data_IF_048048291966
#
_entry.id   IF_048048291966
#
_cell.length_a   1.000
_cell.length_b   1.000
_cell.length_c   1.000
_cell.angle_alpha   90.00
_cell.angle_beta   90.00
_cell.angle_gamma   90.00
#
_symmetry.space_group_name_H-M   'P 1'
#
loop_
_entity.id
_entity.type
_entity.pdbx_description
1 polymer ?
#
# COMPACT_ATOMS: atom_id res chain seq x y z
N UNK A 1 11.03 -37.43 -2.77
CA UNK A 1 12.51 -37.32 -3.32
C UNK A 1 12.52 -37.47 -4.95
N UNK A 2 11.90 -38.13 -5.32
CA UNK A 2 11.94 -38.18 -7.13
C UNK A 2 11.06 -36.79 -8.20
N UNK A 3 10.01 -36.29 -7.51
CA UNK A 3 9.79 -35.53 -7.77
C UNK A 3 10.37 -34.27 -7.68
N UNK A 4 11.59 -34.26 -6.83
CA UNK A 4 12.35 -33.17 -6.56
C UNK A 4 13.52 -32.96 -7.34
N UNK A 5 13.74 -34.16 -8.11
CA UNK A 5 14.76 -34.41 -8.74
C UNK A 5 14.05 -33.90 -10.26
N UNK A 6 12.83 -34.48 -10.89
CA UNK A 6 12.22 -33.80 -12.07
C UNK A 6 12.22 -32.33 -11.79
N UNK A 7 11.53 -31.22 -11.02
CA UNK A 7 11.56 -30.70 -10.73
C UNK A 7 12.81 -29.56 -11.14
N UNK A 8 13.92 -30.10 -10.70
CA UNK A 8 15.27 -29.45 -11.11
C UNK A 8 15.61 -29.61 -12.63
N UNK A 9 15.05 -30.69 -12.86
CA UNK A 9 15.93 -31.27 -14.28
C UNK A 9 14.80 -30.43 -15.60
N UNK A 10 13.37 -30.18 -15.01
CA UNK A 10 12.45 -29.36 -15.47
C UNK A 10 12.57 -27.57 -15.29
N UNK A 11 13.34 -27.30 -13.54
CA UNK A 11 14.24 -26.19 -13.89
C UNK A 11 14.79 -25.87 -14.60
N UNK A 12 15.77 -26.44 -14.86
CA UNK A 12 17.14 -26.33 -16.33
C UNK A 12 16.54 -26.39 -17.36
N UNK A 13 15.46 -27.09 -17.67
CA UNK A 13 15.14 -27.18 -19.64
C UNK A 13 14.09 -26.31 -19.77
N UNK A 14 13.29 -25.54 -18.82
CA UNK A 14 12.35 -24.67 -19.31
C UNK A 14 12.63 -23.26 -18.78
N UNK A 15 13.97 -23.07 -18.22
CA UNK A 15 14.31 -21.77 -18.25
C UNK A 15 13.47 -20.73 -16.72
N UNK A 16 13.22 -21.29 -15.55
CA UNK A 16 12.56 -20.62 -14.82
C UNK A 16 11.02 -20.86 -14.26
N UNK A 17 10.83 -22.44 -14.02
CA UNK A 17 9.35 -22.69 -13.61
C UNK A 17 9.87 -22.10 -11.66
N UNK A 18 11.28 -21.74 -11.76
CA UNK A 18 11.47 -21.19 -10.63
C UNK A 18 10.72 -20.62 -9.09
N UNK A 19 10.16 -19.87 -9.95
CA UNK A 19 8.96 -18.59 -9.05
C UNK A 19 7.79 -19.59 -8.66
N UNK A 20 7.03 -20.71 -9.53
CA UNK A 20 6.42 -21.55 -9.17
C UNK A 20 6.67 -22.84 -8.40
N UNK A 21 8.67 -23.24 -8.27
CA UNK A 21 8.96 -24.17 -7.73
C UNK A 21 9.27 -23.46 -6.22
N UNK A 22 9.36 -22.73 -6.27
CA UNK A 22 9.37 -21.98 -4.69
C UNK A 22 8.01 -21.70 -3.60
N UNK A 23 7.34 -22.22 -4.02
CA UNK A 23 6.16 -22.24 -3.25
C UNK A 23 6.25 -23.51 -1.85
N UNK A 24 5.42 -23.13 -0.64
CA UNK A 24 5.69 -23.87 0.51
C UNK A 24 5.56 -25.71 -0.84
N UNK A 25 6.06 -26.45 0.33
CA UNK A 25 6.52 -27.64 -0.48
C UNK A 25 5.27 -28.74 -0.83
N UNK A 26 4.44 -28.36 0.09
CA UNK A 26 2.79 -29.71 -0.69
C UNK A 26 2.26 -28.92 -2.30
N UNK A 27 2.52 -27.83 -2.54
CA UNK A 27 2.37 -27.77 -3.87
C UNK A 27 3.53 -28.49 -5.12
N UNK A 28 4.47 -29.27 -4.60
CA UNK A 28 5.01 -30.42 -5.26
C UNK A 28 4.39 -31.32 -6.20
N UNK A 29 3.33 -31.53 -5.47
CA UNK A 29 2.00 -32.76 -6.16
C UNK A 29 1.21 -32.03 -7.14
N UNK A 30 0.82 -30.57 -7.16
CA UNK A 30 0.34 -30.15 -8.11
C UNK A 30 1.11 -29.48 -9.43
N UNK A 31 2.24 -29.56 -9.20
CA UNK A 31 3.03 -28.81 -10.28
C UNK A 31 3.53 -30.90 -11.16
N UNK A 32 3.72 -31.75 -10.66
CA UNK A 32 3.59 -33.40 -11.48
C UNK A 32 2.25 -33.38 -12.48
N UNK A 33 1.37 -33.06 -11.91
CA UNK A 33 -0.32 -33.16 -12.13
C UNK A 33 0.24 -32.05 -13.33
N UNK A 34 0.56 -30.89 -13.67
CA UNK A 34 0.56 -29.75 -14.64
C UNK A 34 1.42 -30.58 -15.91
N UNK A 35 2.68 -30.89 -15.31
CA UNK A 35 3.50 -31.07 -16.16
C UNK A 35 3.39 -32.24 -17.05
N UNK A 36 2.49 -33.18 -16.24
CA UNK A 36 1.74 -34.53 -16.71
C UNK A 36 0.69 -34.31 -17.91
N UNK A 37 -0.39 -33.15 -17.26
CA UNK A 37 -1.32 -32.60 -17.63
C UNK A 37 -0.57 -31.57 -19.68
N UNK A 38 0.26 -31.04 -19.39
CA UNK A 38 1.18 -30.61 -20.35
C UNK A 38 1.56 -31.48 -21.58
N UNK A 39 2.42 -32.77 -21.18
CA UNK A 39 2.59 -33.40 -21.63
C UNK A 39 2.11 -34.74 -21.92
N UNK A 40 0.38 -34.59 -21.28
CA UNK A 40 -0.37 -36.15 -21.53
C UNK A 40 0.03 -37.24 -21.37
N UNK A 41 1.28 -37.01 -20.26
CA UNK A 41 1.64 -38.27 -19.51
C UNK A 41 0.76 -38.53 -18.68
N UNK A 42 1.26 -39.92 -18.05
CA UNK A 42 0.07 -40.44 -16.52
C UNK A 42 1.26 -39.36 -15.11
N UNK A 43 0.66 -38.56 -14.38
CA UNK A 43 0.77 -38.30 -13.06
C UNK A 43 1.56 -39.06 -12.47
N UNK A 44 2.77 -39.90 -13.06
CA UNK A 44 3.81 -40.75 -12.45
C UNK A 44 5.11 -39.64 -12.48
N UNK A 45 5.94 -39.75 -11.48
CA UNK A 45 7.10 -39.14 -12.10
C UNK A 45 7.96 -39.89 -12.91
N UNK A 46 7.88 -40.97 -13.08
CA UNK A 46 8.82 -42.04 -14.22
C UNK A 46 8.33 -41.97 -15.58
N UNK A 47 6.80 -42.04 -15.23
CA UNK A 47 6.35 -41.63 -16.47
C UNK A 47 6.58 -40.07 -17.42
N UNK A 48 6.92 -39.18 -16.76
CA UNK A 48 6.78 -37.91 -17.21
C UNK A 48 8.75 -37.76 -17.37
N UNK A 49 9.57 -38.59 -16.55
CA UNK A 49 11.04 -38.53 -16.86
C UNK A 49 11.47 -39.66 -18.29
N UNK A 50 10.65 -40.64 -18.23
CA UNK A 50 10.75 -41.49 -19.17
C UNK A 50 10.26 -40.99 -20.77
N UNK A 51 9.56 -39.39 -20.76
CA UNK A 51 8.63 -38.83 -21.67
C UNK A 51 9.68 -37.93 -22.13
N UNK A 52 9.87 -37.11 -20.97
CA UNK A 52 11.31 -36.15 -21.97
C UNK A 52 12.64 -36.48 -21.86
N UNK A 53 12.91 -37.94 -21.87
CA UNK A 53 13.99 -38.46 -22.71
C UNK A 53 14.03 -39.12 -23.64
N UNK A 54 12.72 -39.46 -23.73
CA UNK A 54 12.87 -40.26 -24.59
C UNK A 54 12.00 -39.59 -26.15
N UNK A 55 11.46 -38.03 -25.73
CA UNK A 55 10.71 -37.58 -26.66
C UNK A 55 12.03 -35.99 -26.97
N UNK A 56 12.16 -35.44 -27.72
CA UNK A 56 13.30 -34.29 -28.01
C UNK A 56 11.91 -33.16 -28.05
N UNK A 57 10.81 -33.43 -28.70
CA UNK A 57 9.94 -32.07 -28.80
C UNK A 57 8.97 -32.23 -27.17
N UNK A 58 8.74 -33.08 -26.41
CA UNK A 58 8.45 -33.05 -24.86
C UNK A 58 9.23 -32.10 -24.51
N UNK A 59 10.60 -31.50 -24.49
CA UNK A 59 11.23 -30.66 -23.88
C UNK A 59 11.18 -29.16 -24.51
N UNK A 60 10.41 -29.03 -25.64
CA UNK A 60 10.16 -28.01 -26.27
C UNK A 60 8.96 -27.08 -26.08
N UNK A 61 7.60 -28.38 -25.58
CA UNK A 61 5.97 -28.15 -25.38
C UNK A 61 6.39 -27.70 -24.07
N UNK A 62 7.14 -28.31 -23.17
CA UNK A 62 7.02 -27.68 -21.76
C UNK A 62 7.72 -26.48 -21.42
N UNK A 63 8.84 -26.07 -22.39
CA UNK A 63 9.44 -24.51 -22.58
C UNK A 63 8.36 -23.48 -22.86
N UNK A 64 7.38 -23.99 -24.04
CA UNK A 64 6.73 -23.22 -24.24
C UNK A 64 5.35 -22.91 -23.05
N UNK A 65 5.09 -23.97 -22.62
CA UNK A 65 4.15 -23.93 -21.22
C UNK A 65 4.53 -23.16 -20.38
N UNK A 66 5.75 -23.39 -19.87
CA UNK A 66 6.42 -22.85 -18.93
C UNK A 66 6.30 -21.16 -19.42
N UNK A 67 6.55 -20.54 -20.11
CA UNK A 67 6.74 -19.03 -20.79
C UNK A 67 5.05 -18.83 -21.11
N UNK A 68 4.09 -19.62 -21.50
CA UNK A 68 2.87 -18.92 -21.07
C UNK A 68 2.64 -18.99 -19.99
N UNK A 69 2.48 -19.93 -19.23
CA UNK A 69 2.14 -19.81 -17.66
C UNK A 69 2.83 -18.79 -16.71
N UNK A 70 4.18 -18.17 -17.18
CA UNK A 70 4.76 -17.25 -16.99
C UNK A 70 4.13 -16.15 -16.95
N UNK A 71 4.10 -15.90 -18.29
CA UNK A 71 3.27 -14.38 -19.16
C UNK A 71 1.73 -14.46 -18.36
N UNK A 72 1.04 -15.18 -18.06
CA UNK A 72 0.00 -15.27 -17.58
C UNK A 72 0.39 -14.87 -15.89
N UNK A 73 0.98 -15.61 -15.03
CA UNK A 73 1.30 -15.08 -14.03
C UNK A 73 1.63 -13.50 -13.77
N UNK A 74 2.36 -13.01 -14.94
CA UNK A 74 2.95 -11.67 -15.29
C UNK A 74 1.61 -10.67 -14.95
N UNK A 75 0.72 -11.32 -16.27
CA UNK A 75 -0.17 -10.50 -16.50
C UNK A 75 -1.19 -9.92 -15.31
N UNK A 76 -1.37 -11.11 -14.19
CA UNK A 76 -2.16 -10.97 -13.10
C UNK A 76 -1.87 -10.46 -12.24
N UNK A 77 0.00 -10.48 -11.62
CA UNK A 77 0.48 -9.93 -10.96
C UNK A 77 0.41 -8.62 -11.04
N UNK A 78 0.73 -7.92 -12.80
CA UNK A 78 0.12 -6.54 -12.94
C UNK A 78 -1.02 -6.02 -13.04
N UNK A 79 -2.55 -6.78 -13.00
CA UNK A 79 -3.91 -6.89 -12.71
C UNK A 79 -3.80 -6.39 -11.08
N UNK A 80 -3.32 -7.20 -10.42
CA UNK A 80 -3.11 -6.91 -8.86
C UNK A 80 -2.93 -5.49 -8.72
N UNK A 81 -1.63 -5.16 -8.92
CA UNK A 81 -0.89 -4.21 -8.74
C UNK A 81 -1.96 -2.81 -8.91
N UNK A 82 -2.61 -2.96 -10.06
CA UNK A 82 -3.52 -1.64 -11.04
C UNK A 82 -4.83 -2.03 -9.94
N UNK A 83 -5.45 -2.93 -9.35
CA UNK A 83 -6.54 -2.67 -8.81
C UNK A 83 -5.79 -2.28 -7.12
N UNK A 84 -4.87 -2.16 -6.78
CA UNK A 84 -3.90 -1.70 -5.39
C UNK A 84 -3.96 -0.81 -5.53
N UNK A 85 -3.73 0.06 -6.85
CA UNK A 85 -3.54 1.19 -7.38
C UNK A 85 -4.81 2.09 -7.24
N UNK A 86 -5.96 1.62 -8.16
CA UNK A 86 -6.82 2.10 -7.74
C UNK A 86 -7.62 2.41 -6.87
N UNK A 87 -7.79 1.62 -5.75
CA UNK A 87 -8.41 1.54 -4.30
C UNK A 87 -7.42 2.63 -3.89
N UNK A 88 -6.24 2.38 -3.76
CA UNK A 88 -5.54 3.94 -2.87
C UNK A 88 -6.18 5.14 -3.74
N UNK A 89 -5.84 5.34 -4.85
CA UNK A 89 -6.40 6.34 -5.98
C UNK A 89 -7.89 6.34 -5.27
N UNK A 90 -9.11 5.61 -5.20
CA UNK A 90 -10.39 5.52 -4.26
C UNK A 90 -10.10 6.31 -2.81
N UNK A 91 -9.08 5.97 -2.31
CA UNK A 91 -9.35 6.14 -1.20
C UNK A 91 -8.71 7.70 -0.67
N UNK A 92 -7.88 7.94 -1.47
CA UNK A 92 -7.18 9.15 -1.66
C UNK A 92 -8.46 10.25 -2.00
N UNK A 93 -9.24 9.83 -3.13
CA UNK A 93 -10.36 10.43 -3.76
C UNK A 93 -11.34 10.70 -2.71
N UNK A 94 -11.69 9.81 -1.94
CA UNK A 94 -12.76 9.94 -1.03
C UNK A 94 -12.00 10.97 0.35
N UNK A 95 -11.11 10.76 0.76
CA UNK A 95 -10.30 11.46 1.64
C UNK A 95 -10.14 12.82 1.03
N UNK A 96 -10.07 13.39 -0.25
CA UNK A 96 -9.97 14.49 -1.22
C UNK A 96 -11.53 15.10 -1.19
N UNK A 97 -12.57 14.77 -1.49
CA UNK A 97 -13.92 14.67 -1.55
C UNK A 97 -14.21 15.29 -0.06
N UNK A 98 -14.20 14.70 0.89
CA UNK A 98 -14.56 14.92 1.96
C UNK A 98 -13.49 16.20 2.93
N UNK A 99 -12.48 16.11 2.33
CA UNK A 99 -11.77 17.95 2.62
C UNK A 99 -12.68 18.88 1.42
N UNK A 100 -12.87 18.71 0.42
CA UNK A 100 -13.79 19.54 -0.05
C UNK A 100 -14.59 20.00 0.34
N UNK A 101 -15.69 19.16 0.40
CA UNK A 101 -16.76 19.16 0.80
C UNK A 101 -17.11 19.98 2.46
N UNK A 102 -16.17 20.07 3.65
CA UNK A 102 -15.80 20.47 4.89
C UNK A 102 -15.24 21.51 4.78
N UNK A 103 -14.41 22.59 3.91
CA UNK A 103 -13.17 23.16 3.91
C UNK A 103 -13.89 24.30 4.74
N UNK A 104 -15.38 25.14 4.37
CA UNK A 104 -15.96 25.98 4.87
C UNK A 104 -16.78 25.80 5.98
N UNK A 105 -16.65 24.88 6.66
CA UNK A 105 -17.56 24.25 7.70
C UNK A 105 -16.39 24.72 9.07
N UNK A 106 -17.17 25.67 9.85
CA UNK A 106 -17.13 26.48 11.08
C UNK A 106 -16.50 25.97 12.59
N UNK A 107 -16.03 24.53 12.42
CA UNK A 107 -15.84 23.30 13.02
C UNK A 107 -14.28 23.82 13.91
N UNK A 108 -13.28 23.70 12.65
CA UNK A 108 -12.27 24.47 13.03
C UNK A 108 -12.26 25.57 13.63
N UNK A 109 -12.66 26.53 13.25
CA UNK A 109 -12.62 27.83 13.71
C UNK A 109 -12.68 27.81 15.33
N UNK A 110 -14.47 27.46 15.51
CA UNK A 110 -15.18 27.82 16.76
C UNK A 110 -14.01 26.61 17.84
N UNK A 111 -13.47 25.67 17.66
CA UNK A 111 -12.42 24.26 18.42
C UNK A 111 -11.27 25.40 18.38
N UNK A 112 -10.70 26.05 17.27
CA UNK A 112 -9.50 26.74 17.84
C UNK A 112 -9.58 28.09 18.91
N UNK A 113 -10.76 28.89 18.70
CA UNK A 113 -11.14 29.82 19.63
C UNK A 113 -11.24 29.39 20.50
N UNK A 114 -11.95 27.83 21.19
CA UNK A 114 -12.34 27.21 22.62
C UNK A 114 -10.92 26.86 23.18
N UNK A 115 -10.13 26.61 22.42
CA UNK A 115 -8.82 26.39 23.06
C UNK A 115 -7.35 27.58 23.22
N UNK A 116 -7.64 28.48 21.98
CA UNK A 116 -7.69 29.72 22.80
C UNK A 116 -7.79 30.24 24.35
N UNK A 117 -9.54 30.40 24.65
CA UNK A 117 -10.31 30.79 25.64
C UNK A 117 -10.03 29.94 26.60
N UNK A 118 -10.11 28.77 26.40
CA UNK A 118 -9.19 27.58 27.66
C UNK A 118 -7.75 27.95 28.33
N UNK A 119 -6.96 28.11 27.15
CA UNK A 119 -5.63 28.20 27.64
C UNK A 119 -5.38 29.32 28.26
N UNK A 120 -6.12 30.63 27.93
CA UNK A 120 -5.95 32.31 28.15
C UNK A 120 -6.45 31.79 29.79
N UNK A 121 -7.50 31.22 29.91
CA UNK A 121 -8.48 30.42 31.12
C UNK A 121 -7.35 30.36 32.23
N UNK A 122 -6.37 29.36 31.95
CA UNK A 122 -5.54 28.59 32.59
C UNK A 122 -4.25 29.39 32.69
N UNK A 123 -4.09 30.18 32.12
CA UNK A 123 -2.81 31.45 32.42
C UNK A 123 -3.20 32.14 33.54
N UNK A 124 -4.51 32.64 33.25
CA UNK A 124 -5.13 33.78 34.19
C UNK A 124 -5.28 33.34 35.68
N UNK A 125 -5.80 31.88 35.78
CA UNK A 125 -5.56 30.93 36.63
C UNK A 125 -4.30 30.70 37.73
N UNK A 126 -3.41 31.13 36.93
CA UNK A 126 -2.06 30.27 37.27
C UNK A 126 -1.35 31.87 37.80
N UNK A 127 -1.86 33.13 37.20
CA UNK A 127 -1.32 34.53 37.68
C UNK A 127 -2.07 35.16 38.52
N UNK A 128 -3.75 34.69 38.58
CA UNK A 128 -4.15 35.38 39.52
C UNK A 128 -5.07 34.25 40.54
N UNK A 129 -4.63 33.15 40.52
CA UNK A 129 -5.26 32.11 41.46
C UNK A 129 -4.53 32.01 42.63
N UNK A 130 -5.17 31.05 43.13
CA UNK A 130 -4.67 30.85 44.68
C UNK A 130 -3.47 29.95 44.29
N UNK A 131 -2.56 29.91 45.76
CA UNK A 131 -1.13 29.20 45.47
C UNK A 131 -1.43 27.54 45.46
N UNK A 132 -1.32 26.83 44.46
CA UNK A 132 -1.44 25.40 44.50
C UNK A 132 -0.58 24.81 44.50
N UNK A 133 0.25 24.70 46.15
CA UNK A 133 1.56 23.80 46.34
C UNK A 133 1.13 22.59 46.20
N UNK A 134 0.29 21.52 46.18
CA UNK A 134 0.36 20.43 46.69
C UNK A 134 -0.26 19.87 45.31
N UNK A 135 -0.34 20.22 44.00
CA UNK A 135 -0.96 19.68 42.88
C UNK A 135 0.47 20.15 41.57
N UNK A 136 1.05 21.66 42.04
CA UNK A 136 1.79 22.40 41.44
C UNK A 136 2.76 21.28 39.63
N UNK A 137 3.02 20.03 40.17
CA UNK A 137 3.72 19.39 38.92
C UNK A 137 2.78 18.81 37.73
N UNK A 138 1.86 18.53 38.26
CA UNK A 138 0.39 17.84 37.53
C UNK A 138 0.14 19.23 36.97
N UNK A 139 -0.12 20.31 37.35
CA UNK A 139 -0.93 21.63 36.57
C UNK A 139 0.53 21.85 35.76
N UNK A 140 1.97 22.28 35.77
CA UNK A 140 2.39 22.35 34.93
C UNK A 140 2.83 21.29 33.99
N UNK A 141 2.30 19.79 34.35
CA UNK A 141 2.54 18.86 33.18
C UNK A 141 1.71 18.88 32.18
N UNK A 142 0.17 19.68 32.46
CA UNK A 142 -1.07 19.27 32.21
C UNK A 142 -0.72 20.80 31.10
N UNK A 143 -0.05 22.00 31.96
CA UNK A 143 -0.26 23.66 31.30
C UNK A 143 0.92 23.28 29.89
N UNK A 144 1.82 22.30 29.89
CA UNK A 144 3.00 21.89 28.65
C UNK A 144 2.54 21.59 27.70
N UNK A 145 1.55 20.22 28.24
CA UNK A 145 0.30 20.04 26.97
C UNK A 145 -0.41 20.39 25.86
N UNK A 146 -0.76 21.80 26.68
CA UNK A 146 -2.10 22.61 26.46
C UNK A 146 -1.32 23.40 25.58
N UNK A 147 0.22 23.92 25.47
CA UNK A 147 1.27 24.48 24.45
C UNK A 147 1.54 23.81 23.16
N UNK A 148 1.67 22.08 23.43
CA UNK A 148 1.56 21.17 22.27
C UNK A 148 -0.06 21.15 21.14
N UNK A 149 -1.03 21.15 21.89
CA UNK A 149 -2.38 21.32 21.28
C UNK A 149 -2.57 22.85 20.18
N UNK A 150 -1.91 24.05 20.86
CA UNK A 150 -1.75 25.11 20.60
C UNK A 150 -1.12 25.36 19.31
N UNK A 151 0.02 24.79 19.30
CA UNK A 151 1.30 24.66 18.32
C UNK A 151 0.61 24.33 17.19
N UNK A 152 -0.21 22.37 17.59
CA UNK A 152 -0.68 21.68 16.50
C UNK A 152 -2.42 23.02 15.77
N UNK A 153 -2.45 23.57 16.73
CA UNK A 153 -4.25 24.30 15.97
C UNK A 153 -3.11 25.75 15.31
N UNK A 154 -2.05 26.28 15.30
CA UNK A 154 -1.41 27.01 14.29
C UNK A 154 -0.95 26.36 13.29
N UNK A 155 -0.22 25.20 13.67
CA UNK A 155 0.06 24.61 12.36
C UNK A 155 -0.89 24.35 10.94
N UNK A 156 -2.44 23.38 11.90
CA UNK A 156 -3.11 23.47 10.58
C UNK A 156 -3.60 24.55 10.23
N UNK A 157 -3.89 26.08 10.81
CA UNK A 157 -4.08 26.93 9.72
C UNK A 157 -2.88 27.25 8.91
N UNK A 158 -1.69 27.14 9.31
CA UNK A 158 -0.84 27.58 8.57
C UNK A 158 -0.23 26.65 7.59
N UNK A 159 -0.85 25.55 7.28
CA UNK A 159 -0.90 24.39 6.57
C UNK A 159 -1.92 24.93 5.95
N UNK A 160 -3.01 24.74 6.23
CA UNK A 160 -4.64 25.57 5.31
C UNK A 160 -4.12 26.54 4.40
N UNK A 161 -3.06 27.69 4.85
CA UNK A 161 -2.70 28.96 4.03
C UNK A 161 -1.95 28.37 2.55
N UNK A 162 -1.30 27.65 2.92
CA UNK A 162 0.11 26.81 1.76
C UNK A 162 -0.96 26.34 1.20
N UNK A 163 -1.98 25.36 1.28
CA UNK A 163 -2.75 24.72 0.15
C UNK A 163 -3.55 25.31 -0.69
N UNK A 164 -4.19 26.53 -0.05
CA UNK A 164 -4.87 27.66 -0.76
C UNK A 164 -3.96 28.24 -1.85
N UNK A 165 -3.13 28.67 -2.03
CA UNK A 165 -2.24 29.45 -2.30
C UNK A 165 -1.59 28.84 -3.52
N UNK A 166 -1.51 27.47 -3.03
CA UNK A 166 -0.73 26.15 -4.26
C UNK A 166 -2.11 26.05 -5.57
N UNK A 167 -3.35 25.62 -4.71
CA UNK A 167 -4.27 25.72 -5.93
C UNK A 167 -4.79 27.43 -6.74
N UNK A 168 -4.59 28.09 -6.20
CA UNK A 168 -4.91 29.60 -7.19
C UNK A 168 -3.47 29.83 -7.74
N UNK A 169 -2.59 29.06 -7.63
CA UNK A 169 -1.13 29.34 -8.43
C UNK A 169 -1.59 28.37 -9.60
N UNK A 170 -2.11 27.01 -9.72
CA UNK A 170 -2.43 25.89 -10.31
C UNK A 170 -3.46 26.48 -10.97
N UNK A 171 -4.89 27.54 -10.72
CA UNK A 171 -5.71 27.84 -11.68
C UNK A 171 -5.02 28.85 -12.52
N UNK A 172 -4.37 29.37 -11.77
CA UNK A 172 -3.71 30.69 -13.10
C UNK A 172 -2.88 30.45 -13.73
N UNK A 173 -2.15 29.27 -13.83
CA UNK A 173 -1.66 28.35 -14.58
C UNK A 173 -2.41 27.33 -15.42
N UNK A 174 -3.40 27.17 -14.84
CA UNK A 174 -4.27 26.47 -16.22
C UNK A 174 -5.61 27.43 -16.85
N UNK A 175 -5.49 28.71 -16.20
CA UNK A 175 -6.21 29.84 -17.41
C UNK A 175 -5.06 30.05 -18.25
N UNK A 176 -3.92 30.39 -18.01
CA UNK A 176 -2.72 31.15 -19.40
C UNK A 176 -3.00 29.94 -20.16
N UNK A 177 -2.76 28.67 -19.73
CA UNK A 177 -2.47 27.59 -20.83
C UNK A 177 -3.82 27.46 -21.76
N UNK A 178 -5.26 27.69 -21.08
CA UNK A 178 -6.06 27.92 -21.89
C UNK A 178 -6.23 28.79 -23.23
N UNK A 179 -5.59 29.93 -23.29
CA UNK A 179 -5.56 31.29 -23.51
C UNK A 179 -4.58 30.89 -24.73
N UNK A 180 -4.21 29.74 -25.00
CA UNK A 180 -3.22 30.06 -26.26
C UNK A 180 -3.77 28.76 -27.31
#
# INVERSE_FOLDING_TARGET
MEWQKIANTVGGIAGAVAPLLTGPVGLAVSIGSQIAGALGTENTPEAVAAELKNNPDAALKLQQWAHEEREQIRQANIELQKIALEEYKADLNDRQNARTNNKDHWMPSTLTILLFVLFSAVLAALFYGPDIERNRDLIVYLVGNLFVLLANAAAFWLSATKSSNDKDKLMNLMQKGAVK
#
